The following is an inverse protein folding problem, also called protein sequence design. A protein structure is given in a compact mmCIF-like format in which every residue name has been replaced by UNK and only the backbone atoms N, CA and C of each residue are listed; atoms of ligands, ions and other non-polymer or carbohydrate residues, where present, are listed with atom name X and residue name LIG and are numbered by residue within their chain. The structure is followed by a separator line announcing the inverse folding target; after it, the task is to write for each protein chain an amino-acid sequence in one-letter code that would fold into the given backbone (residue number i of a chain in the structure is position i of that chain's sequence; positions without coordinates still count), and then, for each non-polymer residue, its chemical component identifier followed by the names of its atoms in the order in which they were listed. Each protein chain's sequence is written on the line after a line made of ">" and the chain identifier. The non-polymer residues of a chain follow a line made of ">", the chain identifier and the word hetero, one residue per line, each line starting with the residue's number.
data_IF_052597518895
#
_entry.id   IF_052597518895
#
_cell.length_a   1.000
_cell.length_b   1.000
_cell.length_c   1.000
_cell.angle_alpha   90.00
_cell.angle_beta   90.00
_cell.angle_gamma   90.00
#
_symmetry.space_group_name_H-M   'P 1'
#
loop_
_entity.id
_entity.type
_entity.pdbx_description
1 polymer ?
#
# COMPACT_ATOMS: atom_id res chain seq x y z
N UNK A 1 -27.48 -66.50 28.70
CA UNK A 1 -27.44 -66.10 27.42
C UNK A 1 -27.10 -64.99 27.60
N UNK A 2 -26.01 -64.86 26.67
CA UNK A 2 -25.35 -63.60 26.53
C UNK A 2 -25.16 -62.81 24.91
N UNK A 3 -26.29 -61.88 24.66
CA UNK A 3 -26.39 -61.23 23.73
C UNK A 3 -25.36 -60.30 23.08
N UNK A 4 -24.77 -60.55 22.31
CA UNK A 4 -23.71 -59.76 21.58
C UNK A 4 -24.01 -58.95 20.26
N UNK A 5 -23.63 -57.44 21.29
CA UNK A 5 -23.66 -56.10 20.14
C UNK A 5 -22.53 -55.77 19.56
N UNK A 6 -22.78 -56.26 18.46
CA UNK A 6 -21.70 -56.00 17.43
C UNK A 6 -22.13 -54.20 17.20
N UNK A 7 -21.16 -53.74 17.61
CA UNK A 7 -20.51 -51.93 17.29
C UNK A 7 -20.11 -52.38 15.78
N UNK A 8 -21.02 -52.24 14.85
CA UNK A 8 -20.11 -51.47 13.44
C UNK A 8 -19.83 -50.41 13.35
N UNK A 9 -18.40 -50.39 13.60
CA UNK A 9 -17.37 -49.31 13.70
C UNK A 9 -17.92 -48.79 11.77
N UNK A 10 -18.26 -48.69 11.14
CA UNK A 10 -18.46 -47.67 9.66
C UNK A 10 -18.20 -46.20 9.99
N UNK A 11 -16.58 -46.46 9.50
CA UNK A 11 -15.85 -45.17 8.87
C UNK A 11 -16.64 -43.82 8.98
N UNK A 12 -16.35 -43.23 9.77
CA UNK A 12 -16.38 -42.29 9.80
C UNK A 12 -15.04 -41.21 9.29
N UNK A 13 -15.02 -41.09 7.95
CA UNK A 13 -14.32 -40.34 7.47
C UNK A 13 -14.12 -39.23 7.39
N UNK A 14 -13.82 -38.57 8.42
CA UNK A 14 -13.63 -37.32 8.89
C UNK A 14 -12.42 -36.47 7.48
N UNK A 15 -13.62 -36.28 6.94
CA UNK A 15 -13.12 -34.92 5.68
C UNK A 15 -12.38 -34.13 6.32
N UNK A 16 -11.44 -33.57 6.86
CA UNK A 16 -10.59 -32.74 6.61
C UNK A 16 -10.50 -32.07 6.05
N UNK A 17 -11.54 -31.15 5.39
CA UNK A 17 -11.01 -29.87 4.52
C UNK A 17 -10.15 -28.89 4.72
N UNK A 18 -9.11 -29.58 4.86
CA UNK A 18 -7.59 -28.45 4.48
C UNK A 18 -8.23 -27.32 3.35
N UNK A 19 -8.74 -26.73 4.37
CA UNK A 19 -8.88 -25.06 3.99
C UNK A 19 -7.17 -24.69 4.21
N UNK A 20 -6.85 -24.74 2.77
CA UNK A 20 -5.34 -24.13 2.07
C UNK A 20 -6.28 -23.06 2.17
N UNK A 21 -5.64 -21.85 2.97
CA UNK A 21 -6.17 -20.32 2.45
C UNK A 21 -4.94 -19.93 1.19
N UNK A 22 -5.42 -20.80 0.56
CA UNK A 22 -4.77 -19.66 -0.89
C UNK A 22 -5.23 -18.47 -0.50
N UNK A 23 -4.22 -17.99 -0.58
CA UNK A 23 -4.18 -16.71 -0.59
C UNK A 23 -4.61 -16.24 -2.52
N UNK A 24 -5.92 -16.12 -2.69
CA UNK A 24 -5.95 -15.36 -3.73
C UNK A 24 -6.11 -14.67 -4.37
N UNK A 25 -4.58 -14.27 -4.83
CA UNK A 25 -3.79 -12.84 -5.46
C UNK A 25 -5.21 -12.98 -7.01
N UNK A 26 -6.05 -11.59 -6.67
CA UNK A 26 -6.79 -11.71 -7.67
C UNK A 26 -6.24 -11.85 -8.50
N UNK A 27 -6.75 -12.56 -9.94
CA UNK A 27 -6.09 -12.09 -11.10
C UNK A 27 -6.48 -10.71 -12.01
N UNK A 28 -6.93 -9.90 -10.94
CA UNK A 28 -7.20 -8.66 -11.13
C UNK A 28 -5.86 -7.57 -10.22
N UNK A 29 -5.22 -8.48 -9.88
CA UNK A 29 -3.97 -7.56 -9.71
C UNK A 29 -2.75 -7.35 -10.33
N UNK A 30 -1.96 -6.45 -11.30
CA UNK A 30 -1.38 -6.91 -12.01
C UNK A 30 0.11 -5.81 -11.08
N UNK A 31 0.99 -6.52 -11.54
CA UNK A 31 2.57 -6.09 -10.83
C UNK A 31 3.24 -5.03 -12.07
N UNK A 32 3.98 -3.61 -11.60
CA UNK A 32 3.91 -2.71 -12.41
C UNK A 32 5.42 -2.53 -11.46
N UNK A 33 6.68 -3.00 -12.56
CA UNK A 33 7.99 -2.40 -11.97
C UNK A 33 8.38 -1.16 -12.59
N UNK A 34 8.40 -0.17 -11.47
CA UNK A 34 9.38 1.43 -11.67
C UNK A 34 10.78 1.43 -11.13
N UNK A 35 11.62 2.61 -11.46
CA UNK A 35 12.83 2.85 -11.68
C UNK A 35 12.94 2.73 -10.14
N UNK A 36 12.60 3.09 -9.18
CA UNK A 36 12.78 2.80 -7.81
C UNK A 36 11.56 2.66 -7.31
N UNK A 37 10.23 1.94 -7.31
CA UNK A 37 9.26 1.13 -6.61
C UNK A 37 8.96 0.31 -7.30
N UNK A 38 7.84 -0.72 -7.07
CA UNK A 38 7.33 -1.78 -7.43
C UNK A 38 5.76 -1.36 -6.63
N UNK A 39 4.91 -1.48 -7.77
CA UNK A 39 2.97 -1.15 -7.44
C UNK A 39 2.48 -2.84 -7.75
N UNK A 40 1.43 -3.06 -6.79
CA UNK A 40 0.82 -4.27 -7.00
C UNK A 40 -0.46 -3.13 -7.54
N UNK A 41 -1.10 -3.16 -8.72
CA UNK A 41 -2.45 -2.10 -8.95
C UNK A 41 -3.41 -3.53 -9.24
N UNK A 42 -4.71 -3.03 -8.46
CA UNK A 42 -5.95 -3.71 -8.83
C UNK A 42 -6.69 -2.92 -9.53
N UNK A 43 -7.12 -3.64 -10.76
CA UNK A 43 -7.70 -3.29 -12.22
C UNK A 43 -8.68 -2.97 -11.76
N UNK A 44 -9.61 -3.66 -10.77
CA UNK A 44 -11.14 -3.52 -10.67
C UNK A 44 -11.13 -2.04 -9.92
N UNK A 45 -10.50 -1.87 -8.76
CA UNK A 45 -10.69 -0.95 -7.74
C UNK A 45 -9.79 0.37 -8.21
N UNK A 46 -8.85 0.00 -9.39
CA UNK A 46 -8.10 1.23 -10.37
C UNK A 46 -7.55 1.65 -9.20
N UNK A 47 -7.16 1.38 -7.80
CA UNK A 47 -5.51 1.97 -7.54
C UNK A 47 -4.80 0.84 -6.96
N UNK A 48 -3.55 1.51 -6.55
CA UNK A 48 -2.35 0.64 -5.91
C UNK A 48 -2.69 0.17 -4.56
N UNK A 49 -2.93 -1.26 -4.30
CA UNK A 49 -3.24 -2.26 -3.37
C UNK A 49 -2.06 -2.31 -2.31
N UNK A 50 -0.54 -1.88 -3.38
CA UNK A 50 0.60 -1.96 -2.78
C UNK A 50 1.48 -1.80 -3.40
N UNK A 51 2.42 -0.25 -2.71
CA UNK A 51 3.40 -0.28 -2.78
C UNK A 51 4.63 -0.40 -2.46
N UNK A 52 5.66 -0.83 -2.89
CA UNK A 52 7.18 -1.19 -2.43
C UNK A 52 8.28 -0.43 -2.19
N UNK A 53 9.23 -0.14 -1.73
CA UNK A 53 10.25 0.24 -2.28
C UNK A 53 11.34 0.58 -1.22
N UNK A 54 12.72 0.67 -1.89
CA UNK A 54 13.76 1.21 -0.29
C UNK A 54 14.22 2.60 -0.59
N UNK A 55 13.92 3.00 0.99
CA UNK A 55 14.57 4.44 0.78
C UNK A 55 15.68 4.19 1.21
N UNK A 56 17.10 5.17 0.80
CA UNK A 56 17.97 5.30 0.87
C UNK A 56 18.32 6.60 1.12
N UNK A 57 19.98 6.71 1.97
CA UNK A 57 20.58 8.13 2.34
C UNK A 57 20.90 8.97 0.35
N UNK A 58 21.03 8.16 -0.43
CA UNK A 58 21.47 8.25 -1.87
C UNK A 58 20.09 8.98 -2.56
N UNK A 59 18.67 8.80 -1.97
CA UNK A 59 17.72 9.80 -2.24
C UNK A 59 17.98 10.71 -2.19
N UNK A 60 18.86 11.49 -0.80
CA UNK A 60 18.46 12.71 -0.63
C UNK A 60 19.79 13.43 -0.91
N UNK A 61 20.98 12.57 -1.14
CA UNK A 61 21.77 12.85 -1.18
C UNK A 61 22.79 13.55 -3.00
N UNK A 62 22.33 15.01 -3.13
CA UNK A 62 22.69 15.26 -4.22
C UNK A 62 23.06 16.40 -4.84
N UNK A 63 23.97 16.74 -5.27
CA UNK A 63 24.35 18.02 -5.62
C UNK A 63 23.46 18.76 -6.08
N UNK A 64 22.49 18.38 -7.17
CA UNK A 64 21.41 19.34 -7.52
C UNK A 64 20.07 18.44 -7.90
N UNK A 65 18.88 19.02 -7.33
CA UNK A 65 17.55 18.32 -6.70
C UNK A 65 17.16 19.12 -8.18
N UNK A 66 15.83 18.00 -8.76
CA UNK A 66 14.74 18.67 -9.40
C UNK A 66 14.19 19.08 -8.94
N UNK A 67 12.63 19.91 -9.79
CA UNK A 67 12.33 20.43 -9.43
C UNK A 67 11.28 19.90 -9.20
N UNK A 68 10.20 19.87 -8.59
CA UNK A 68 8.86 19.08 -8.19
C UNK A 68 8.24 19.43 -9.42
N UNK A 69 7.94 18.41 -10.12
CA UNK A 69 6.46 18.28 -11.06
C UNK A 69 4.95 18.80 -10.91
N UNK A 70 4.60 19.20 -11.32
CA UNK A 70 2.76 19.18 -11.04
C UNK A 70 1.86 18.77 -11.68
N UNK A 71 2.41 17.56 -12.76
CA UNK A 71 1.90 17.36 -13.72
C UNK A 71 2.01 15.85 -13.57
N UNK A 72 0.15 15.47 -13.35
CA UNK A 72 -0.31 13.91 -12.83
C UNK A 72 0.19 13.20 -14.22
N UNK A 73 0.17 11.70 -15.17
CA UNK A 73 -0.10 11.37 -15.67
C UNK A 73 -0.46 9.49 -16.12
N UNK A 74 -1.03 9.38 -16.92
CA UNK A 74 -1.32 7.64 -16.92
C UNK A 74 0.03 7.05 -17.24
N UNK A 75 0.10 5.79 -16.48
CA UNK A 75 0.95 4.80 -16.44
C UNK A 75 1.10 4.15 -17.72
N UNK A 76 2.24 4.71 -18.77
CA UNK A 76 2.57 3.80 -19.85
C UNK A 76 1.88 2.07 -19.64
N UNK A 77 2.24 1.75 -18.33
CA UNK A 77 2.06 0.63 -18.19
C UNK A 77 0.57 -0.38 -18.20
N UNK A 78 -0.22 1.19 -17.95
CA UNK A 78 -1.23 0.94 -17.72
C UNK A 78 -2.36 1.23 -18.88
N UNK A 79 -2.27 0.89 -20.24
CA UNK A 79 -2.84 1.26 -21.07
C UNK A 79 -4.27 1.47 -21.23
N UNK A 80 -4.93 0.69 -20.51
CA UNK A 80 -6.43 0.85 -20.79
C UNK A 80 -6.93 1.49 -19.67
N UNK A 81 -5.99 2.60 -18.66
CA UNK A 81 -6.62 3.29 -17.28
C UNK A 81 -6.28 4.71 -17.52
N UNK A 82 -6.53 4.59 -18.52
CA UNK A 82 -6.05 6.83 -18.91
C UNK A 82 -6.45 7.62 -18.49
N UNK A 83 -8.31 7.61 -18.73
CA UNK A 83 -8.87 8.67 -17.84
C UNK A 83 -9.00 8.58 -16.12
N UNK A 84 -8.30 8.08 -15.19
CA UNK A 84 -8.20 8.50 -13.90
C UNK A 84 -7.77 9.73 -13.53
N UNK A 85 -7.31 10.66 -14.27
CA UNK A 85 -7.24 11.64 -13.91
C UNK A 85 -8.79 12.80 -13.66
N UNK A 86 -9.44 12.80 -14.86
CA UNK A 86 -10.85 12.97 -14.75
C UNK A 86 -11.96 12.73 -13.15
N UNK A 87 -11.63 11.67 -12.76
CA UNK A 87 -12.18 10.95 -11.75
C UNK A 87 -11.85 11.29 -10.16
N UNK A 88 -10.87 12.46 -9.90
CA UNK A 88 -10.51 13.34 -9.17
C UNK A 88 -10.64 14.41 -9.15
N UNK A 89 -10.79 15.09 -10.52
CA UNK A 89 -11.80 16.50 -10.41
C UNK A 89 -12.77 16.91 -10.18
N UNK A 90 -12.52 17.59 -9.08
CA UNK A 90 -14.18 17.85 -8.27
C UNK A 90 -14.53 16.57 -6.88
N UNK A 91 -13.98 15.89 -6.80
CA UNK A 91 -13.90 14.82 -6.05
C UNK A 91 -14.26 14.89 -4.82
N UNK A 92 -13.01 16.28 -4.43
CA UNK A 92 -12.83 16.42 -2.64
C UNK A 92 -11.91 15.53 -2.44
N UNK A 93 -11.15 14.54 -3.05
CA UNK A 93 -9.94 14.06 -2.63
C UNK A 93 -8.81 14.19 -3.68
N UNK A 94 -7.57 13.86 -2.87
CA UNK A 94 -6.63 14.85 -3.17
C UNK A 94 -5.86 13.16 -3.80
N UNK A 95 -4.85 14.00 -5.16
CA UNK A 95 -4.18 12.58 -5.58
C UNK A 95 -2.94 12.06 -4.62
N UNK A 96 -2.93 11.09 -3.38
CA UNK A 96 -2.31 11.25 -2.52
C UNK A 96 -1.13 9.95 -3.54
N UNK A 97 0.53 10.45 -3.11
CA UNK A 97 1.00 9.84 -3.56
C UNK A 97 1.64 8.47 -2.79
N UNK A 98 1.45 7.48 -3.03
CA UNK A 98 2.28 6.13 -2.08
C UNK A 98 3.29 6.18 -2.30
N UNK A 99 3.86 5.76 -2.73
CA UNK A 99 5.53 6.55 -3.30
C UNK A 99 5.83 7.96 -2.97
N UNK A 100 6.33 8.71 -2.29
CA UNK A 100 6.86 10.28 -2.06
C UNK A 100 7.60 10.58 -3.16
N UNK A 101 6.77 11.95 -4.04
CA UNK A 101 7.94 12.44 -4.93
C UNK A 101 9.04 12.98 -4.65
N UNK A 102 9.30 13.18 -3.53
CA UNK A 102 10.51 13.63 -2.32
C UNK A 102 11.66 12.98 -2.67
N UNK A 103 11.66 11.33 -3.05
CA UNK A 103 12.41 10.44 -3.34
C UNK A 103 12.66 10.45 -4.82
N UNK A 104 12.29 11.60 -5.51
CA UNK A 104 12.48 11.32 -6.76
C UNK A 104 13.29 12.83 -7.18
N UNK A 105 13.57 13.61 -6.19
CA UNK A 105 14.33 15.04 -6.30
C UNK A 105 15.88 14.54 -6.85
N UNK A 106 16.45 13.74 -6.67
CA UNK A 106 17.84 13.94 -7.54
C UNK A 106 18.12 12.78 -8.58
N UNK A 107 16.50 11.83 -8.98
CA UNK A 107 16.41 11.74 -10.09
C UNK A 107 15.08 11.57 -10.85
N UNK A 108 15.10 12.41 -12.25
CA UNK A 108 14.22 13.61 -13.01
C UNK A 108 13.20 11.83 -13.30
N UNK A 109 14.07 10.73 -13.64
CA UNK A 109 13.25 9.71 -14.52
C UNK A 109 11.95 9.32 -13.05
N UNK A 110 12.92 8.91 -11.68
CA UNK A 110 12.09 9.13 -10.74
C UNK A 110 10.98 9.60 -10.20
N UNK A 111 11.15 11.21 -10.11
CA UNK A 111 10.19 12.15 -10.02
C UNK A 111 9.24 11.81 -10.56
N UNK A 112 9.09 11.62 -11.93
CA UNK A 112 8.05 11.65 -13.30
C UNK A 112 7.45 10.09 -12.83
N UNK A 113 8.17 9.47 -12.70
CA UNK A 113 7.50 8.11 -12.35
C UNK A 113 6.38 8.05 -11.17
N UNK A 114 6.75 9.17 -9.97
CA UNK A 114 6.38 9.04 -8.94
C UNK A 114 5.08 9.65 -9.08
N UNK A 115 4.14 10.27 -10.40
CA UNK A 115 3.17 10.91 -10.88
C UNK A 115 2.51 10.34 -11.47
N UNK A 116 2.59 8.75 -11.89
CA UNK A 116 2.18 8.04 -12.56
C UNK A 116 0.49 7.93 -11.77
N UNK A 117 -0.63 7.83 -12.21
CA UNK A 117 -2.03 7.38 -11.57
C UNK A 117 -1.60 6.30 -11.00
N UNK A 118 -0.86 5.39 -10.77
CA UNK A 118 -0.59 3.94 -10.65
C UNK A 118 -0.01 4.29 -9.17
N UNK A 119 0.38 5.04 -9.07
CA UNK A 119 1.24 5.32 -8.00
C UNK A 119 -0.33 6.51 -7.26
N UNK A 120 -0.99 6.71 -7.06
CA UNK A 120 -1.88 7.80 -6.54
C UNK A 120 -3.58 6.83 -5.74
N UNK A 121 -3.49 7.54 -4.47
CA UNK A 121 -4.22 6.73 -3.88
C UNK A 121 -5.30 8.17 -3.63
N UNK A 122 -6.73 7.95 -3.77
CA UNK A 122 -7.49 8.38 -3.37
C UNK A 122 -8.10 9.07 -2.04
N UNK A 123 -7.12 10.02 -1.76
CA UNK A 123 -7.12 10.30 0.00
C UNK A 123 -7.77 11.80 0.53
N UNK A 124 -8.59 11.88 1.31
CA UNK A 124 -8.78 13.01 1.85
C UNK A 124 -8.03 13.97 2.18
N UNK A 125 -8.07 14.74 2.04
CA UNK A 125 -7.16 16.17 2.35
C UNK A 125 -6.80 16.31 3.58
N UNK A 126 -7.12 15.49 4.63
CA UNK A 126 -7.06 15.74 6.09
C UNK A 126 -6.13 14.47 6.23
N UNK A 127 -6.13 13.27 5.29
CA UNK A 127 -4.84 12.66 5.63
C UNK A 127 -3.90 12.71 4.79
N UNK A 128 -4.12 13.15 4.00
CA UNK A 128 -3.14 13.05 2.74
C UNK A 128 -2.30 14.15 3.06
N UNK A 129 -2.51 15.64 3.81
CA UNK A 129 -1.86 16.28 3.96
C UNK A 129 -0.94 16.47 5.09
N UNK A 130 -1.82 15.65 6.66
CA UNK A 130 -1.64 15.24 7.82
C UNK A 130 -0.60 14.15 8.08
N UNK A 131 -1.76 13.25 9.03
CA UNK A 131 -0.95 12.31 9.10
C UNK A 131 0.11 10.87 7.96
N UNK A 132 -0.69 11.00 6.93
CA UNK A 132 0.46 10.39 6.10
C UNK A 132 1.50 11.29 5.62
N UNK A 133 1.70 12.41 5.37
CA UNK A 133 2.43 13.33 5.64
C UNK A 133 3.54 13.16 6.84
N UNK A 134 3.46 13.03 8.07
CA UNK A 134 3.73 12.98 9.01
C UNK A 134 4.56 11.89 8.92
N UNK A 135 4.00 10.63 8.35
CA UNK A 135 4.67 9.04 8.29
C UNK A 135 5.95 9.40 7.40
N UNK A 136 5.63 9.70 5.91
CA UNK A 136 6.14 10.30 4.81
C UNK A 136 8.33 10.97 5.42
N UNK A 137 7.54 12.09 7.07
CA UNK A 137 8.80 12.64 7.45
C UNK A 137 9.28 11.60 8.28
N UNK A 138 8.70 11.22 9.04
CA UNK A 138 9.67 10.32 9.87
C UNK A 138 10.21 8.53 9.05
N UNK A 139 9.35 8.79 7.85
CA UNK A 139 10.18 7.34 6.92
C UNK A 139 11.76 7.85 6.58
N UNK A 140 11.90 9.07 6.42
CA UNK A 140 12.92 10.25 6.31
C UNK A 140 13.63 9.95 6.92
N UNK A 141 13.52 10.76 7.95
CA UNK A 141 14.26 10.45 9.31
C UNK A 141 15.02 9.40 9.95
N UNK A 142 14.52 8.42 9.87
CA UNK A 142 14.64 6.49 10.01
C UNK A 142 15.23 6.52 9.10
N UNK A 143 15.54 6.65 7.64
CA UNK A 143 16.47 6.55 6.59
C UNK A 143 18.55 7.23 6.89
N UNK A 144 17.77 8.55 7.48
CA UNK A 144 18.98 9.32 7.71
C UNK A 144 19.62 8.29 8.98
N UNK A 145 19.14 8.35 9.93
CA UNK A 145 19.32 7.25 11.13
C UNK A 145 20.56 5.97 10.89
N UNK A 146 19.70 5.36 10.04
CA UNK A 146 19.68 3.83 9.87
C UNK A 146 20.34 3.26 8.38
N UNK A 147 20.72 4.43 7.79
CA UNK A 147 21.21 4.34 6.46
C UNK A 147 20.17 4.14 5.07
N UNK A 148 19.06 3.04 5.69
CA UNK A 148 18.21 2.41 4.81
C UNK A 148 16.58 2.02 5.64
N UNK A 149 15.55 2.11 4.95
CA UNK A 149 14.42 1.79 5.39
C UNK A 149 13.93 0.82 4.23
N UNK A 150 13.13 -0.21 4.80
CA UNK A 150 11.93 -0.73 3.73
C UNK A 150 10.81 -0.17 3.96
N UNK A 151 10.02 0.09 2.53
CA UNK A 151 8.05 0.19 3.13
C UNK A 151 7.28 -0.17 2.13
N UNK A 152 6.36 -0.51 2.42
CA UNK A 152 5.19 -1.25 2.40
C UNK A 152 3.95 -0.27 1.92
N UNK A 153 3.47 0.28 1.46
CA UNK A 153 1.72 1.14 1.46
C UNK A 153 1.25 0.92 0.46
N UNK A 154 -0.02 1.56 1.16
CA UNK A 154 -1.38 0.68 -0.11
C UNK A 154 -2.45 1.19 0.40
N UNK A 155 -3.52 0.90 -0.47
CA UNK A 155 -4.65 1.19 0.34
C UNK A 155 -5.62 -0.14 0.64
N UNK A 156 -6.32 -0.35 1.08
CA UNK A 156 -7.66 -1.59 1.54
C UNK A 156 -9.18 -0.76 1.84
N UNK A 157 -10.10 -1.98 1.38
CA UNK A 157 -11.40 -1.34 1.27
C UNK A 157 -12.06 -0.71 0.04
N UNK A 158 -12.89 -0.18 0.37
CA UNK A 158 -13.77 0.47 -0.43
C UNK A 158 -14.95 1.12 0.29
N UNK A 159 -14.80 2.66 0.50
CA UNK A 159 -16.23 3.23 0.98
C UNK A 159 -17.13 4.09 0.28
N UNK A 160 -16.64 4.07 -1.21
CA UNK A 160 -17.56 4.70 -2.70
C UNK A 160 -16.59 4.53 -4.01
N UNK A 161 -17.26 5.00 -4.85
CA UNK A 161 -16.59 5.08 -6.09
C UNK A 161 -16.47 6.34 -6.78
N UNK A 162 -15.67 6.83 -7.76
CA UNK A 162 -15.25 8.33 -8.03
C UNK A 162 -14.80 7.58 -9.65
N UNK A 163 -16.44 7.83 -10.47
CA UNK A 163 -16.47 7.24 -11.34
C UNK A 163 -16.20 5.72 -11.34
N UNK A 164 -15.44 5.29 -11.82
CA UNK A 164 -14.86 3.63 -11.72
C UNK A 164 -14.00 3.62 -10.84
N UNK A 165 -13.66 4.21 -10.14
CA UNK A 165 -12.35 4.32 -9.51
C UNK A 165 -12.62 3.98 -8.17
N UNK A 166 -12.46 3.13 -7.43
CA UNK A 166 -12.94 2.99 -6.10
C UNK A 166 -11.69 4.05 -4.75
N UNK A 167 -12.48 4.17 -3.70
CA UNK A 167 -11.87 5.05 -2.53
C UNK A 167 -11.22 4.23 -1.70
N UNK A 168 -10.47 3.55 -1.04
CA UNK A 168 -9.88 3.10 -0.10
C UNK A 168 -10.59 3.61 1.05
N UNK A 169 -11.16 2.73 1.78
CA UNK A 169 -11.75 2.83 3.43
C UNK A 169 -10.31 3.15 4.37
N UNK A 170 -9.39 2.35 4.22
CA UNK A 170 -8.33 2.93 4.79
C UNK A 170 -6.77 2.40 3.85
N UNK A 171 -6.06 3.40 4.08
CA UNK A 171 -4.86 3.55 3.78
C UNK A 171 -3.62 2.92 4.79
N UNK A 172 -2.74 2.01 4.56
CA UNK A 172 -1.88 1.84 5.20
C UNK A 172 -0.29 1.88 4.61
N UNK A 173 0.24 1.75 5.39
CA UNK A 173 2.39 2.09 5.64
C UNK A 173 2.66 0.88 6.46
N UNK A 174 3.72 -0.15 5.93
CA UNK A 174 4.73 -0.66 6.51
C UNK A 174 6.10 -0.21 6.62
N UNK A 175 7.04 -0.11 7.75
CA UNK A 175 8.45 0.56 7.85
C UNK A 175 9.23 -0.20 8.58
N UNK A 176 9.82 -1.09 7.44
CA UNK A 176 10.97 -1.66 8.13
C UNK A 176 12.48 -1.08 8.05
N UNK A 177 12.84 -0.82 9.14
CA UNK A 177 15.04 -0.78 9.62
C UNK A 177 15.59 -1.53 9.66
N UNK A 178 16.19 -1.72 8.35
CA UNK A 178 16.87 -2.90 8.41
C UNK A 178 18.54 -3.54 9.03
N UNK A 179 18.53 -2.22 10.10
CA UNK A 179 19.83 -2.24 10.73
C UNK A 179 19.41 -2.73 12.33
N UNK A 180 18.27 -2.04 12.34
CA UNK A 180 17.35 -2.79 13.56
C UNK A 180 16.30 -4.18 13.72
N UNK A 181 16.04 -4.61 12.23
CA UNK A 181 15.24 -5.51 12.01
C UNK A 181 14.10 -4.88 12.65
N UNK A 182 13.36 -3.76 13.04
CA UNK A 182 12.31 -3.37 13.48
C UNK A 182 11.18 -3.11 12.51
N UNK A 183 9.73 -3.30 13.07
CA UNK A 183 8.79 -2.93 11.90
C UNK A 183 7.68 -1.90 12.57
N UNK A 184 6.90 -1.17 11.74
CA UNK A 184 6.44 0.10 12.12
C UNK A 184 5.19 0.14 11.68
N UNK A 185 3.45 -0.50 12.04
CA UNK A 185 2.78 -0.60 11.33
C UNK A 185 1.76 0.84 11.32
N UNK A 186 1.04 1.12 10.23
CA UNK A 186 0.30 2.76 10.54
C UNK A 186 -1.22 1.95 9.69
N UNK A 187 -2.33 2.64 9.79
CA UNK A 187 -3.63 2.28 9.59
C UNK A 187 -4.66 3.23 9.88
N UNK A 188 -4.56 4.22 8.85
CA UNK A 188 -5.14 5.62 8.57
C UNK A 188 -6.29 5.49 8.22
N UNK A 189 -7.70 5.96 8.92
CA UNK A 189 -9.23 6.02 8.13
C UNK A 189 -9.09 6.95 7.30
N UNK A 190 -9.62 6.51 5.76
CA UNK A 190 -9.61 7.65 4.94
C UNK A 190 -11.05 8.51 4.53
N UNK A 191 -10.88 9.28 6.20
CA UNK A 191 -12.34 9.91 6.08
C UNK A 191 -11.99 11.43 5.97
N UNK A 192 -13.02 12.39 6.55
CA UNK A 192 -12.63 13.81 6.52
C UNK A 192 -12.61 14.40 7.88
N UNK A 193 -12.34 13.35 8.80
CA UNK A 193 -11.87 13.70 10.20
C UNK A 193 -10.69 14.52 10.07
N UNK A 194 -10.38 15.11 11.54
CA UNK A 194 -9.17 15.60 11.97
C UNK A 194 -8.20 14.87 11.96
N UNK A 195 -6.68 14.87 11.33
CA UNK A 195 -5.49 13.89 12.05
C UNK A 195 -5.84 13.71 13.29
N UNK A 196 -5.96 12.52 14.02
CA UNK A 196 -5.48 12.31 15.39
C UNK A 196 -3.99 11.94 15.54
N UNK A 197 -3.06 12.25 14.88
CA UNK A 197 -1.77 11.67 14.63
C UNK A 197 -1.34 10.98 14.39
N UNK A 198 0.23 10.48 14.21
CA UNK A 198 0.64 9.06 13.80
C UNK A 198 0.84 7.87 14.65
N UNK A 199 0.30 8.67 15.93
CA UNK A 199 0.60 7.26 17.32
C UNK A 199 -0.49 6.58 17.36
N UNK A 200 -1.48 7.77 17.04
CA UNK A 200 -2.77 6.93 17.13
C UNK A 200 -3.32 5.72 16.77
N UNK A 201 -2.82 6.30 14.95
CA UNK A 201 -2.49 5.15 13.95
C UNK A 201 -1.84 4.10 13.66
N UNK A 202 -0.94 3.79 14.47
CA UNK A 202 0.03 2.98 15.09
C UNK A 202 -0.64 1.53 15.18
N UNK A 203 -0.38 0.53 14.38
CA UNK A 203 -0.58 -1.01 14.56
C UNK A 203 0.00 -1.98 14.48
N UNK A 204 0.35 -3.21 15.03
CA UNK A 204 0.68 -4.36 15.12
C UNK A 204 0.73 -4.92 13.63
N UNK A 205 1.63 -5.66 13.23
CA UNK A 205 2.08 -6.15 11.98
C UNK A 205 0.83 -7.20 11.18
N UNK A 206 0.89 -8.16 12.33
CA UNK A 206 -0.01 -9.37 11.73
C UNK A 206 -1.87 -8.31 11.94
N UNK A 207 -1.86 -7.64 12.32
CA UNK A 207 -3.79 -7.10 11.98
C UNK A 207 -3.27 -6.61 10.40
N UNK A 208 -2.28 -5.78 10.00
CA UNK A 208 -2.15 -5.34 8.72
C UNK A 208 -1.90 -6.74 7.39
N UNK A 209 -0.93 -7.59 8.01
CA UNK A 209 -1.13 -8.78 7.36
C UNK A 209 -2.36 -9.54 6.96
N UNK A 210 -3.24 -9.44 8.11
CA UNK A 210 -4.08 -10.53 7.91
C UNK A 210 -5.41 -9.18 7.39
N UNK A 211 -5.51 -7.95 7.23
CA UNK A 211 -6.40 -7.35 6.73
C UNK A 211 -5.85 -7.22 5.27
N UNK A 212 -4.44 -7.07 4.44
CA UNK A 212 -4.39 -6.69 3.36
C UNK A 212 -3.96 -8.45 2.51
N UNK A 213 -3.39 -9.26 3.32
CA UNK A 213 -3.13 -10.19 2.96
C UNK A 213 -1.69 -10.53 2.36
N UNK A 214 -1.00 -9.78 2.00
CA UNK A 214 -0.18 -9.54 2.40
C UNK A 214 1.36 -9.84 3.16
N UNK A 215 1.93 -10.55 3.34
CA UNK A 215 3.59 -11.19 4.30
C UNK A 215 4.63 -9.90 4.45
N UNK A 216 4.42 -9.11 5.22
CA UNK A 216 6.03 -7.92 5.33
C UNK A 216 6.93 -8.37 5.63
N UNK A 217 7.19 -9.83 5.36
CA UNK A 217 9.00 -10.57 4.93
C UNK A 217 9.83 -9.43 4.08
N UNK A 218 10.85 -9.01 4.48
CA UNK A 218 11.84 -8.75 3.42
C UNK A 218 12.92 -10.66 3.30
N UNK A 219 12.70 -10.98 1.68
CA UNK A 219 13.75 -12.22 1.85
C UNK A 219 14.64 -12.03 1.57
#
# INVERSE_FOLDING_TARGET
>A
MMSNLNYNMKNIIFLILLFQSQTIFSQDVITLKHRAYITSFDINKQYPVMVRWWVTKKMFSCDYKNNRISTFSADPKLKEYTNLNDMYKHSGYDRGHVFPALYGECDYKTMKESFYYSNMLPQTPSLNRGDWKMVEELTKLECIKYDSVYVWAGGIGEVKKLGTMSVPEYCWKVIYIKKTKEYFGFLFKNDFSRPNGINDNKVEISLLEKMTGFNFKIL
#
